data_IF_365645604149
#
_entry.id   IF_365645604149
#
_cell.length_a   1.000
_cell.length_b   1.000
_cell.length_c   1.000
_cell.angle_alpha   90.00
_cell.angle_beta   90.00
_cell.angle_gamma   90.00
#
_symmetry.space_group_name_H-M   'P 1'
#
loop_
_entity.id
_entity.type
_entity.pdbx_description
1 polymer ?
#
# COMPACT_ATOMS: atom_id res chain seq x y z
N UNK A 1 -20.54 15.08 -14.91
CA UNK A 1 -19.90 14.78 -14.33
C UNK A 1 -19.17 13.33 -14.73
N UNK A 2 -18.12 12.92 -15.15
CA UNK A 2 -17.74 11.75 -15.68
C UNK A 2 -18.29 10.39 -14.40
N UNK A 3 -18.82 9.67 -15.23
CA UNK A 3 -19.40 8.23 -14.56
C UNK A 3 -18.04 7.28 -14.79
N UNK A 4 -17.59 7.19 -13.23
CA UNK A 4 -16.44 6.15 -13.40
C UNK A 4 -17.21 5.09 -12.34
N UNK A 5 -16.32 3.78 -13.42
CA UNK A 5 -16.89 2.49 -12.59
C UNK A 5 -15.70 2.04 -12.20
N UNK A 6 -15.44 2.40 -11.23
CA UNK A 6 -13.95 1.54 -10.33
C UNK A 6 -14.34 -0.11 -9.96
N UNK A 7 -13.41 -0.87 -10.21
CA UNK A 7 -13.39 -2.32 -10.26
C UNK A 7 -12.32 -2.94 -9.25
N UNK A 8 -12.28 -3.58 -7.98
CA UNK A 8 -11.51 -3.65 -7.10
C UNK A 8 -12.12 -4.77 -6.11
N UNK A 9 -10.95 -5.87 -5.64
CA UNK A 9 -11.44 -7.07 -4.73
C UNK A 9 -12.31 -7.05 -4.03
N UNK A 10 -11.83 -6.15 -2.99
CA UNK A 10 -12.46 -5.98 -1.66
C UNK A 10 -12.54 -4.67 -0.86
N UNK A 11 -13.57 -4.10 0.04
CA UNK A 11 -13.40 -3.06 0.71
C UNK A 11 -12.68 -2.81 1.86
N UNK A 12 -11.25 -2.62 0.85
CA UNK A 12 -10.18 -2.07 2.52
C UNK A 12 -10.59 -1.03 2.72
N UNK A 13 -9.98 -0.90 4.54
CA UNK A 13 -10.33 0.67 4.84
C UNK A 13 -9.10 1.35 4.22
N UNK A 14 -8.18 0.99 4.27
CA UNK A 14 -7.21 2.03 3.93
C UNK A 14 -7.50 2.92 2.44
N UNK A 15 -8.35 2.45 1.65
CA UNK A 15 -9.23 3.00 0.20
C UNK A 15 -9.62 3.50 0.57
N UNK A 16 -10.82 3.86 1.57
CA UNK A 16 -11.98 4.10 1.67
C UNK A 16 -11.47 5.94 1.53
N UNK A 17 -10.94 6.52 1.96
CA UNK A 17 -10.96 7.72 1.65
C UNK A 17 -10.22 7.99 0.71
N UNK A 18 -9.67 7.65 0.22
CA UNK A 18 -9.19 7.60 -1.34
C UNK A 18 -10.12 7.47 -2.57
N UNK A 19 -11.32 6.84 -2.41
CA UNK A 19 -12.61 6.58 -3.06
C UNK A 19 -13.25 8.04 -2.96
N UNK A 20 -13.42 7.91 -1.11
CA UNK A 20 -14.57 9.20 -1.05
C UNK A 20 -13.89 10.51 -1.56
N UNK A 21 -12.19 10.77 -1.65
CA UNK A 21 -12.05 12.17 -2.21
C UNK A 21 -12.59 11.34 -3.92
N UNK A 22 -12.23 11.04 -4.45
CA UNK A 22 -12.36 10.30 -5.70
C UNK A 22 -13.81 11.05 -6.13
N UNK A 23 -14.27 10.14 -5.29
CA UNK A 23 -16.41 11.00 -5.36
C UNK A 23 -17.01 12.22 -5.30
N UNK A 24 -15.98 12.90 -4.76
CA UNK A 24 -16.09 14.42 -4.81
C UNK A 24 -15.96 15.01 -6.18
N UNK A 25 -15.11 14.50 -7.13
CA UNK A 25 -14.69 14.74 -8.24
C UNK A 25 -15.45 13.99 -9.34
N UNK A 26 -15.82 12.99 -9.25
CA UNK A 26 -16.82 11.83 -10.21
C UNK A 26 -18.03 10.68 -10.12
N UNK A 27 -18.74 10.92 -10.82
CA UNK A 27 -19.52 10.17 -10.36
C UNK A 27 -19.39 9.05 -9.78
N UNK A 28 -19.00 8.20 -9.21
CA UNK A 28 -18.00 6.91 -8.66
C UNK A 28 -19.29 5.71 -8.07
N UNK A 29 -19.02 5.14 -9.13
CA UNK A 29 -19.38 3.77 -8.57
C UNK A 29 -18.00 2.68 -8.08
N UNK A 30 -18.26 2.16 -7.00
CA UNK A 30 -17.30 1.24 -6.85
C UNK A 30 -18.04 -0.10 -6.52
N UNK A 31 -17.33 -1.23 -7.59
CA UNK A 31 -17.75 -2.86 -7.38
C UNK A 31 -16.16 -3.45 -6.63
N UNK A 32 -17.39 -3.81 -5.90
CA UNK A 32 -16.56 -5.09 -4.88
C UNK A 32 -16.16 -6.64 -5.46
N UNK A 33 -15.39 -7.39 -5.41
CA UNK A 33 -15.60 -8.57 -6.31
C UNK A 33 -16.09 -9.47 -4.96
N UNK A 34 -15.76 -9.17 -3.53
CA UNK A 34 -16.22 -9.75 -2.77
C UNK A 34 -16.07 -9.11 -1.31
N UNK A 35 -16.78 -9.13 -0.32
CA UNK A 35 -16.87 -8.19 0.48
C UNK A 35 -15.91 -8.64 1.55
N UNK A 36 -15.07 -9.81 1.72
CA UNK A 36 -13.97 -10.19 2.23
C UNK A 36 -12.96 -10.81 1.63
N UNK A 37 -11.54 -10.83 1.85
CA UNK A 37 -10.60 -11.88 1.50
C UNK A 37 -10.19 -13.12 2.66
N UNK A 38 -10.17 -13.97 1.95
CA UNK A 38 -9.40 -15.12 3.45
C UNK A 38 -8.18 -14.66 3.60
N UNK A 39 -7.86 -13.93 3.20
CA UNK A 39 -5.77 -13.46 3.89
C UNK A 39 -5.69 -12.39 4.25
N UNK A 40 -7.06 -11.64 4.11
CA UNK A 40 -7.44 -10.00 4.75
C UNK A 40 -8.75 -9.77 5.57
N UNK A 41 -8.69 -10.26 6.87
CA UNK A 41 -9.78 -10.12 7.78
C UNK A 41 -10.27 -8.76 7.63
N UNK A 42 -10.63 -8.13 6.98
CA UNK A 42 -11.36 -6.26 7.40
C UNK A 42 -12.58 -6.97 7.08
N UNK A 43 -12.96 -6.07 8.42
CA UNK A 43 -14.77 -5.52 8.62
C UNK A 43 -14.73 -4.66 6.80
N UNK A 44 -16.68 -4.46 6.42
CA UNK A 44 -17.46 -3.79 5.86
C UNK A 44 -17.64 -2.52 6.59
N UNK A 45 -16.22 -1.50 6.20
CA UNK A 45 -17.22 0.00 6.92
C UNK A 45 -17.91 0.59 5.78
N UNK A 46 -19.25 0.37 5.97
CA UNK A 46 -20.37 0.75 4.99
C UNK A 46 -20.20 2.22 5.31
N UNK A 47 -20.80 2.44 6.81
CA UNK A 47 -20.74 3.83 7.26
C UNK A 47 -19.70 4.81 7.09
N UNK A 48 -18.60 4.52 6.53
CA UNK A 48 -17.43 5.41 5.85
C UNK A 48 -17.20 5.41 4.77
N UNK A 49 -18.21 4.73 3.48
CA UNK A 49 -18.00 4.97 2.40
C UNK A 49 -19.16 6.35 1.79
N UNK A 50 -18.88 6.99 1.08
CA UNK A 50 -19.41 8.35 1.00
C UNK A 50 -19.81 8.05 -0.48
N UNK A 51 -19.51 7.11 -1.28
CA UNK A 51 -19.57 6.68 -2.60
C UNK A 51 -20.47 5.62 -2.98
N UNK A 52 -20.81 5.41 -4.26
CA UNK A 52 -21.73 4.15 -4.54
C UNK A 52 -20.94 3.03 -4.97
N UNK A 53 -21.69 2.05 -4.22
CA UNK A 53 -20.57 0.79 -4.02
C UNK A 53 -21.53 -0.27 -4.28
N UNK A 54 -21.09 -1.32 -4.78
CA UNK A 54 -21.61 -2.55 -4.82
C UNK A 54 -20.84 -3.67 -4.67
N UNK A 55 -21.39 -4.95 -4.02
CA UNK A 55 -20.55 -6.59 -3.79
C UNK A 55 -21.30 -6.96 -5.11
N UNK A 56 -20.46 -7.68 -5.99
CA UNK A 56 -21.35 -8.35 -7.05
C UNK A 56 -21.28 -9.74 -6.41
N UNK A 57 -22.52 -10.67 -7.09
CA UNK A 57 -22.81 -11.69 -6.60
C UNK A 57 -21.20 -12.72 -7.23
N UNK A 58 -21.56 -13.89 -6.50
CA UNK A 58 -20.21 -14.27 -7.02
C UNK A 58 -19.79 -15.45 -5.89
N UNK A 59 -19.24 -16.85 -6.35
CA UNK A 59 -18.56 -17.18 -5.42
C UNK A 59 -16.50 -17.51 -5.34
N UNK A 60 -16.18 -18.05 -4.46
CA UNK A 60 -14.52 -18.46 -4.23
C UNK A 60 -14.10 -19.68 -4.88
N UNK A 61 -13.06 -19.45 -5.84
CA UNK A 61 -12.13 -20.87 -6.30
C UNK A 61 -11.00 -20.74 -5.67
N UNK A 62 -10.29 -21.87 -5.10
CA UNK A 62 -8.93 -21.79 -5.16
C UNK A 62 -8.17 -22.66 -6.40
N UNK A 63 -7.56 -22.19 -6.88
CA UNK A 63 -6.78 -23.16 -7.90
C UNK A 63 -5.19 -22.62 -7.80
N UNK A 64 -4.38 -23.60 -7.35
CA UNK A 64 -3.46 -23.72 -7.51
C UNK A 64 -2.75 -22.61 -6.47
N UNK A 65 -3.09 -23.05 -4.97
CA UNK A 65 -3.18 -22.10 -3.85
C UNK A 65 -3.48 -20.81 -4.13
N UNK A 66 -3.98 -20.08 -5.08
CA UNK A 66 -4.58 -18.67 -5.68
C UNK A 66 -6.07 -18.68 -5.27
N UNK A 67 -6.64 -17.71 -4.27
CA UNK A 67 -7.67 -17.04 -3.88
C UNK A 67 -7.99 -16.32 -5.53
N UNK A 68 -9.41 -17.07 -5.89
CA UNK A 68 -9.58 -16.26 -7.49
C UNK A 68 -11.42 -16.37 -7.26
N UNK A 69 -11.84 -15.61 -7.84
CA UNK A 69 -13.41 -15.18 -7.73
C UNK A 69 -14.26 -15.15 -8.96
N UNK A 70 -14.96 -15.86 -9.15
CA UNK A 70 -16.04 -15.79 -10.31
C UNK A 70 -16.97 -15.30 -9.45
N UNK A 71 -16.97 -14.04 -10.87
CA UNK A 71 -18.60 -13.36 -10.56
C UNK A 71 -19.69 -13.53 -11.38
N UNK A 72 -20.27 -13.22 -10.99
CA UNK A 72 -21.79 -12.53 -11.67
C UNK A 72 -22.17 -10.75 -12.14
N UNK A 73 -22.90 -10.43 -12.72
CA UNK A 73 -23.23 -9.60 -13.22
C UNK A 73 -22.68 -8.27 -13.18
N UNK A 74 -21.32 -8.16 -13.62
CA UNK A 74 -20.18 -7.76 -14.41
C UNK A 74 -20.73 -6.37 -15.27
N UNK A 75 -21.32 -6.83 -16.10
CA UNK A 75 -21.75 -6.44 -17.21
C UNK A 75 -22.82 -5.34 -16.65
N UNK A 76 -23.93 -5.69 -16.11
CA UNK A 76 -24.52 -4.76 -15.39
C UNK A 76 -24.00 -3.58 -14.72
N UNK A 77 -23.38 -4.12 -14.22
CA UNK A 77 -22.43 -3.18 -13.00
C UNK A 77 -21.90 -2.10 -13.66
N UNK A 78 -21.06 -2.80 -14.80
CA UNK A 78 -20.56 -1.47 -15.55
C UNK A 78 -21.37 -0.97 -16.40
N UNK A 79 -22.59 -0.99 -16.90
CA UNK A 79 -23.63 -0.09 -17.85
C UNK A 79 -23.64 0.92 -17.30
N UNK A 80 -23.50 1.92 -18.47
CA UNK A 80 -23.18 3.58 -18.60
C UNK A 80 -22.43 3.79 -17.69
N UNK A 81 -21.04 3.15 -17.43
CA UNK A 81 -20.09 3.76 -17.16
C UNK A 81 -19.11 4.87 -18.38
N UNK A 82 -19.03 5.90 -18.43
CA UNK A 82 -17.95 6.74 -19.12
C UNK A 82 -16.62 6.06 -19.49
N UNK A 83 -16.07 5.64 -18.11
CA UNK A 83 -14.59 5.05 -18.27
C UNK A 83 -14.82 3.90 -16.91
N UNK A 84 -13.80 2.99 -16.85
CA UNK A 84 -13.60 2.22 -16.13
C UNK A 84 -11.89 2.15 -15.38
N UNK A 85 -11.93 2.39 -13.81
CA UNK A 85 -10.65 1.57 -13.32
C UNK A 85 -10.98 0.53 -12.94
N UNK A 86 -9.68 -0.35 -13.38
CA UNK A 86 -9.51 -1.73 -12.92
C UNK A 86 -8.36 -1.78 -11.59
N UNK A 87 -8.61 -2.08 -10.58
CA UNK A 87 -7.89 -1.84 -9.57
C UNK A 87 -6.80 -3.04 -9.37
N UNK A 88 -6.29 -4.07 -10.40
CA UNK A 88 -5.58 -5.02 -10.59
C UNK A 88 -5.35 -5.59 -12.10
N UNK A 89 -5.11 -6.75 -12.32
CA UNK A 89 -5.27 -7.84 -13.44
C UNK A 89 -5.03 -9.58 -12.75
N UNK A 90 -5.42 -9.62 -11.62
CA UNK A 90 -5.00 -11.08 -11.09
C UNK A 90 -6.03 -11.84 -10.56
N UNK A 91 -7.29 -11.19 -10.96
CA UNK A 91 -8.50 -11.16 -11.01
C UNK A 91 -8.94 -12.27 -12.46
N UNK A 92 -10.03 -12.99 -12.37
CA UNK A 92 -10.56 -12.60 -13.33
C UNK A 92 -11.58 -12.54 -14.03
N UNK A 93 -12.20 -11.35 -13.20
CA UNK A 93 -13.27 -10.14 -13.55
C UNK A 93 -12.33 -8.83 -14.02
N UNK A 94 -10.92 -8.60 -14.10
CA UNK A 94 -10.81 -7.63 -14.47
C UNK A 94 -10.08 -7.90 -16.03
N UNK A 95 -10.25 -9.20 -16.39
CA UNK A 95 -10.27 -9.32 -18.15
C UNK A 95 -11.29 -9.14 -18.11
N UNK A 96 -12.73 -9.78 -17.69
CA UNK A 96 -13.41 -9.99 -18.40
C UNK A 96 -14.06 -8.51 -18.30
N UNK A 97 -14.14 -7.09 -17.60
CA UNK A 97 -14.00 -5.84 -17.67
C UNK A 97 -13.69 -4.97 -18.12
N UNK A 98 -12.06 -5.51 -18.76
CA UNK A 98 -11.36 -5.28 -20.19
C UNK A 98 -12.14 -5.50 -21.10
N UNK A 99 -12.67 -6.83 -21.34
CA UNK A 99 -12.99 -7.52 -22.77
C UNK A 99 -14.09 -6.71 -22.57
N UNK A 100 -15.10 -6.66 -21.82
CA UNK A 100 -16.36 -5.21 -21.69
C UNK A 100 -16.22 -4.36 -22.23
N UNK A 101 -15.25 -3.40 -21.97
CA UNK A 101 -14.93 -2.04 -22.40
C UNK A 101 -14.11 -2.24 -23.43
N UNK A 102 -13.54 -2.86 -24.02
CA UNK A 102 -13.38 -2.74 -25.54
C UNK A 102 -14.02 -2.96 -26.45
N UNK A 103 -15.52 -4.05 -26.06
CA UNK A 103 -16.34 -4.45 -27.00
C UNK A 103 -17.64 -3.27 -26.90
N UNK A 104 -17.73 -2.54 -25.30
CA UNK A 104 -18.30 -1.30 -25.25
C UNK A 104 -17.95 0.23 -25.65
N UNK A 105 -16.58 0.61 -26.10
CA UNK A 105 -15.86 1.04 -26.48
C UNK A 105 -15.55 2.42 -25.68
N UNK A 106 -15.68 1.67 -24.51
CA UNK A 106 -15.26 2.47 -22.77
C UNK A 106 -13.92 2.71 -22.55
N UNK A 107 -13.12 3.67 -22.20
CA UNK A 107 -12.26 4.03 -21.49
C UNK A 107 -11.48 3.13 -20.49
N UNK A 108 -10.91 2.26 -20.79
CA UNK A 108 -10.30 1.14 -19.39
C UNK A 108 -8.58 1.72 -18.99
N UNK A 109 -8.80 2.47 -17.68
CA UNK A 109 -7.58 2.70 -16.83
C UNK A 109 -6.90 0.93 -15.85
N UNK A 110 -6.02 0.61 -15.37
CA UNK A 110 -5.58 -0.23 -14.50
C UNK A 110 -4.16 0.64 -13.74
N UNK A 111 -4.92 0.11 -12.33
CA UNK A 111 -4.22 0.59 -11.36
C UNK A 111 -3.51 -0.77 -11.02
N UNK A 112 -2.07 -0.52 -10.72
CA UNK A 112 -0.89 -1.34 -10.87
C UNK A 112 -0.04 -0.77 -9.99
N UNK A 113 -0.29 -2.16 -8.55
CA UNK A 113 0.71 -1.73 -7.36
C UNK A 113 1.58 -2.67 -7.41
N UNK A 114 1.72 -3.80 -8.58
CA UNK A 114 2.62 -4.77 -9.19
C UNK A 114 4.63 -3.90 -9.19
N UNK A 115 5.44 -4.60 -8.77
CA UNK A 115 6.76 -4.17 -9.05
C UNK A 115 7.57 -5.28 -9.63
N UNK A 116 8.52 -4.71 -10.55
CA UNK A 116 9.59 -6.48 -10.93
C UNK A 116 10.19 -6.41 -9.99
N UNK A 117 10.42 -6.67 -8.37
CA UNK A 117 10.46 -7.34 -7.67
C UNK A 117 9.74 -8.42 -7.08
N UNK A 118 8.49 -8.50 -7.48
CA UNK A 118 7.08 -9.31 -7.01
C UNK A 118 8.13 -10.91 -7.86
N UNK A 119 8.54 -11.59 -6.77
CA UNK A 119 8.34 -12.82 -7.28
C UNK A 119 7.76 -13.81 -8.13
N UNK A 120 6.63 -13.15 -8.80
CA UNK A 120 5.36 -13.36 -9.91
C UNK A 120 5.99 -12.83 -11.05
N UNK A 121 7.10 -11.91 -11.48
CA UNK A 121 7.20 -11.92 -12.45
C UNK A 121 8.34 -12.78 -13.67
N UNK A 122 8.75 -12.64 -14.97
CA UNK A 122 8.65 -13.74 -15.98
C UNK A 122 8.22 -14.25 -16.78
N UNK A 123 7.20 -15.72 -16.20
CA UNK A 123 6.97 -16.42 -17.46
C UNK A 123 5.32 -15.92 -17.42
N UNK A 124 4.45 -15.17 -16.38
CA UNK A 124 3.61 -14.39 -16.57
C UNK A 124 3.54 -12.83 -17.15
N UNK A 125 4.79 -12.36 -17.69
CA UNK A 125 4.90 -11.39 -18.54
C UNK A 125 4.16 -11.11 -19.50
N UNK A 126 4.34 -12.62 -20.57
CA UNK A 126 4.04 -12.51 -21.56
C UNK A 126 2.06 -12.99 -21.79
N UNK A 127 1.81 -13.10 -20.45
CA UNK A 127 0.43 -13.42 -20.51
C UNK A 127 -0.11 -12.15 -20.29
N UNK A 128 0.26 -10.89 -19.43
CA UNK A 128 -0.01 -9.38 -19.65
C UNK A 128 0.00 -8.90 -20.75
N UNK A 129 0.59 -9.12 -21.70
CA UNK A 129 0.91 -8.07 -22.76
C UNK A 129 -0.09 -8.01 -23.47
N UNK A 130 -1.01 -8.51 -23.76
CA UNK A 130 -2.53 -8.18 -24.46
C UNK A 130 -3.43 -7.73 -23.74
N UNK A 131 -3.49 -7.66 -22.32
CA UNK A 131 -3.59 -6.89 -21.14
C UNK A 131 -3.51 -5.57 -21.32
N UNK A 132 -2.04 -5.32 -20.87
CA UNK A 132 -1.46 -4.19 -21.57
C UNK A 132 -1.67 -3.59 -22.49
N UNK A 133 -1.74 -3.96 -23.84
CA UNK A 133 -1.85 -3.55 -24.93
C UNK A 133 -3.58 -3.10 -24.96
N UNK A 134 -4.69 -3.81 -24.13
CA UNK A 134 -5.97 -2.98 -24.31
C UNK A 134 -6.47 -2.37 -23.29
N UNK A 135 -5.51 -1.92 -22.81
CA UNK A 135 -6.01 -0.77 -21.33
C UNK A 135 -5.32 0.99 -21.89
N UNK A 136 -6.10 1.90 -22.16
CA UNK A 136 -5.63 3.05 -22.27
C UNK A 136 -4.75 4.48 -21.94
N UNK A 137 -4.77 3.54 -20.70
CA UNK A 137 -3.35 4.40 -19.40
C UNK A 137 -3.81 3.28 -18.53
N UNK A 138 -2.73 3.67 -17.60
CA UNK A 138 -2.49 3.13 -16.59
C UNK A 138 -1.79 4.19 -15.16
N UNK A 139 -2.56 3.49 -14.05
CA UNK A 139 -2.31 4.39 -12.95
C UNK A 139 -0.91 3.62 -11.87
N UNK A 140 -0.01 4.02 -11.75
CA UNK A 140 0.92 3.29 -10.32
C UNK A 140 0.66 4.14 -8.78
N UNK A 141 1.36 3.91 -7.95
CA UNK A 141 1.26 4.30 -6.76
C UNK A 141 2.76 5.22 -6.35
N UNK A 142 4.10 4.78 -7.31
CA UNK A 142 4.79 5.53 -7.64
C UNK A 142 6.47 5.04 -8.78
N UNK A 143 7.45 5.19 -9.01
CA UNK A 143 8.45 5.12 -9.84
C UNK A 143 8.82 3.65 -9.86
N UNK A 144 8.81 2.80 -8.35
CA UNK A 144 9.39 0.95 -8.61
C UNK A 144 8.06 0.44 -9.54
N UNK A 145 6.45 0.54 -9.66
CA UNK A 145 5.57 0.12 -10.59
C UNK A 145 6.01 0.78 -11.42
N UNK A 146 5.81 2.14 -12.03
CA UNK A 146 6.26 2.94 -13.33
C UNK A 146 7.62 2.34 -14.31
N UNK A 147 8.66 1.86 -13.31
CA UNK A 147 9.54 1.16 -13.93
C UNK A 147 9.32 -0.46 -14.80
N UNK A 148 8.40 -0.80 -13.81
CA UNK A 148 8.36 -2.18 -14.49
C UNK A 148 7.11 -1.97 -15.17
N UNK A 149 6.18 -1.25 -15.13
CA UNK A 149 4.96 -1.03 -16.29
C UNK A 149 5.97 -0.52 -17.82
N UNK A 150 7.07 0.01 -17.99
CA UNK A 150 8.04 0.66 -18.83
C UNK A 150 8.69 -0.57 -19.32
N UNK A 151 9.32 -1.45 -18.40
CA UNK A 151 10.08 -2.63 -18.56
C UNK A 151 9.09 -3.68 -19.64
N UNK A 152 7.87 -3.97 -19.04
CA UNK A 152 6.92 -4.51 -20.16
C UNK A 152 6.68 -4.11 -21.40
N UNK A 153 7.40 -2.74 -21.51
CA UNK A 153 6.70 -2.32 -22.98
C UNK A 153 5.34 -1.19 -22.87
N UNK A 154 5.52 -0.36 -21.93
CA UNK A 154 3.95 0.65 -21.74
C UNK A 154 4.77 1.47 -21.86
N UNK A 155 4.74 2.55 -23.27
CA UNK A 155 5.08 3.76 -22.88
C UNK A 155 4.86 4.73 -21.94
N UNK A 156 5.28 5.84 -21.52
CA UNK A 156 5.62 6.45 -20.60
C UNK A 156 4.27 7.02 -20.64
N UNK A 157 3.70 8.18 -21.57
CA UNK A 157 2.82 8.74 -21.47
C UNK A 157 1.30 8.26 -21.30
N UNK A 158 1.37 7.04 -21.54
CA UNK A 158 0.50 6.06 -20.40
C UNK A 158 0.40 5.97 -19.42
N UNK A 159 1.49 5.73 -18.40
CA UNK A 159 1.52 6.07 -17.33
C UNK A 159 1.38 7.20 -16.16
N UNK A 160 0.18 7.07 -16.00
CA UNK A 160 -0.09 8.18 -14.46
C UNK A 160 0.29 7.50 -13.04
N UNK A 161 0.94 8.58 -12.37
CA UNK A 161 1.64 8.21 -10.99
C UNK A 161 0.50 9.00 -9.96
N UNK A 162 -0.18 8.36 -9.13
CA UNK A 162 -0.91 8.96 -8.22
C UNK A 162 -0.86 8.01 -7.19
N UNK A 163 0.06 8.44 -6.34
CA UNK A 163 0.58 7.85 -4.75
C UNK A 163 -0.43 7.85 -3.88
N UNK A 164 -0.40 6.11 -3.40
CA UNK A 164 -0.95 5.65 -2.52
C UNK A 164 -0.39 6.34 -1.36
N UNK A 165 -1.78 6.85 -0.41
CA UNK A 165 -2.17 7.78 0.74
C UNK A 165 -2.82 7.53 1.77
N UNK A 166 -2.05 7.58 2.81
CA UNK A 166 -3.53 7.35 4.32
C UNK A 166 -4.27 8.62 4.73
N UNK A 167 -5.74 8.42 5.48
CA UNK A 167 -5.72 9.65 5.71
C UNK A 167 -4.69 10.29 6.80
N UNK A 168 -4.71 11.51 6.65
CA UNK A 168 -3.91 12.74 7.88
C UNK A 168 -4.45 13.01 8.77
N UNK A 169 -5.87 12.76 8.60
CA UNK A 169 -6.49 13.02 10.07
C UNK A 169 -6.40 11.88 11.14
N UNK A 170 -6.14 10.42 10.85
CA UNK A 170 -5.75 9.61 11.54
C UNK A 170 -4.14 9.73 12.18
N UNK A 171 -3.41 9.89 11.05
CA UNK A 171 -1.74 9.30 11.61
C UNK A 171 -1.28 10.68 11.90
N UNK A 172 -1.62 11.50 11.88
CA UNK A 172 -0.74 13.20 12.04
C UNK A 172 -1.38 13.47 13.24
N UNK A 173 -1.99 13.16 13.70
CA UNK A 173 -2.66 14.28 15.49
C UNK A 173 -2.77 13.07 16.29
N UNK A 174 -2.44 12.34 16.68
CA UNK A 174 -2.30 11.43 17.76
C UNK A 174 -0.87 12.07 18.69
N UNK A 175 -1.14 12.02 20.13
CA UNK A 175 0.19 12.95 20.73
C UNK A 175 0.42 11.96 21.54
N UNK A 176 1.86 12.05 21.28
CA UNK A 176 2.72 10.77 22.59
C UNK A 176 2.23 11.02 24.25
N UNK A 177 2.32 10.10 24.44
CA UNK A 177 1.91 9.60 25.97
C UNK A 177 2.84 9.05 26.85
N UNK A 178 3.92 8.61 25.80
CA UNK A 178 5.54 8.16 26.36
C UNK A 178 6.06 9.04 27.05
N UNK A 179 6.52 8.76 27.93
CA UNK A 179 7.93 9.16 29.11
C UNK A 179 9.28 9.42 27.97
N UNK A 180 10.04 10.01 28.49
CA UNK A 180 11.09 9.52 28.25
C UNK A 180 12.08 8.56 28.57
N UNK A 181 12.89 7.88 27.81
CA UNK A 181 13.58 6.15 27.99
C UNK A 181 14.18 5.47 26.64
N UNK A 182 14.54 4.43 26.31
CA UNK A 182 15.26 3.87 25.53
C UNK A 182 14.20 4.48 23.80
N UNK A 183 15.48 4.86 23.23
CA UNK A 183 14.67 4.59 21.46
C UNK A 183 13.71 3.55 21.39
N UNK A 184 12.21 3.79 20.95
CA UNK A 184 11.97 3.21 20.50
C UNK A 184 11.96 2.92 19.40
N UNK A 185 12.03 1.26 18.66
CA UNK A 185 11.53 0.67 17.30
C UNK A 185 10.21 0.76 16.90
N UNK A 186 9.64 1.00 15.78
CA UNK A 186 7.78 0.28 15.51
C UNK A 186 8.46 0.02 14.56
N UNK A 187 8.09 -1.88 14.46
CA UNK A 187 7.08 -2.41 13.24
C UNK A 187 6.19 -2.45 13.06
N UNK A 188 5.40 -2.09 11.80
CA UNK A 188 4.22 -2.79 12.05
C UNK A 188 3.74 -3.48 10.29
N UNK A 189 2.68 -4.69 11.13
CA UNK A 189 2.49 -5.52 9.41
C UNK A 189 1.97 -6.87 10.15
N UNK A 190 1.72 -7.96 9.19
CA UNK A 190 1.21 -9.28 8.98
C UNK A 190 2.68 -9.79 9.51
N UNK A 191 2.64 -10.40 10.36
CA UNK A 191 4.14 -11.40 10.18
C UNK A 191 4.11 -12.52 9.75
N UNK A 192 4.39 -12.32 8.76
CA UNK A 192 4.71 -13.29 7.99
C UNK A 192 6.18 -12.99 6.96
N UNK A 193 6.73 -14.22 6.38
CA UNK A 193 8.42 -14.25 5.77
C UNK A 193 8.61 -12.92 5.06
N UNK A 194 7.52 -12.53 3.94
CA UNK A 194 7.77 -11.34 3.40
C UNK A 194 8.14 -9.57 3.90
N UNK A 195 8.02 -9.92 5.33
CA UNK A 195 8.38 -8.38 5.96
C UNK A 195 9.37 -8.53 6.52
N UNK A 196 10.01 -9.55 7.19
CA UNK A 196 11.57 -9.53 7.56
C UNK A 196 11.87 -9.08 8.74
N UNK A 197 10.24 -9.43 9.88
CA UNK A 197 10.81 -8.77 10.79
C UNK A 197 12.40 -9.73 12.21
N UNK A 198 12.09 -10.61 11.62
CA UNK A 198 13.06 -11.42 11.98
C UNK A 198 14.88 -10.45 11.83
N UNK A 199 14.84 -9.95 10.68
CA UNK A 199 16.09 -9.17 10.12
C UNK A 199 16.48 -8.14 11.39
N UNK A 200 14.67 -7.72 11.54
CA UNK A 200 14.72 -6.34 12.24
C UNK A 200 15.41 -7.14 14.08
N UNK A 201 14.69 -8.21 14.18
CA UNK A 201 14.96 -8.75 15.23
C UNK A 201 16.85 -9.10 16.13
N UNK A 202 17.77 -9.47 14.60
CA UNK A 202 18.80 -9.79 14.46
C UNK A 202 19.38 -8.54 14.60
N UNK A 203 19.29 -7.52 13.79
CA UNK A 203 19.75 -5.94 13.92
C UNK A 203 19.67 -4.98 14.81
N UNK A 204 18.70 -5.64 15.67
CA UNK A 204 18.46 -4.87 16.83
C UNK A 204 18.90 -5.42 18.45
N UNK A 205 19.48 -6.81 18.46
CA UNK A 205 19.85 -8.01 19.72
C UNK A 205 20.27 -7.07 20.80
N UNK A 206 21.28 -6.53 20.15
CA UNK A 206 22.42 -5.57 21.23
C UNK A 206 22.23 -4.14 21.29
N UNK A 207 21.44 -3.83 20.82
CA UNK A 207 21.11 -1.89 20.67
C UNK A 207 20.06 -1.77 21.79
N UNK A 208 20.69 -0.63 22.90
CA UNK A 208 20.14 -0.01 23.49
C UNK A 208 18.34 1.00 23.15
N UNK A 209 17.43 -0.16 22.39
CA UNK A 209 16.48 -0.26 21.97
C UNK A 209 15.23 -0.70 22.59
N UNK A 210 13.99 0.19 22.54
CA UNK A 210 13.07 -0.97 22.81
C UNK A 210 12.45 -1.15 21.20
N UNK A 211 11.84 -2.63 20.87
CA UNK A 211 11.13 -2.60 19.62
C UNK A 211 9.80 -3.37 20.01
N UNK A 212 9.07 -2.29 19.41
CA UNK A 212 7.34 -2.18 19.53
C UNK A 212 7.00 -3.17 17.86
N UNK A 213 6.30 -4.33 17.98
CA UNK A 213 6.06 -5.30 16.53
C UNK A 213 4.48 -5.54 17.15
N UNK A 214 3.90 -4.49 16.10
CA UNK A 214 2.22 -4.75 15.98
C UNK A 214 1.76 -5.22 14.48
N UNK A 215 0.93 -6.59 14.92
CA UNK A 215 0.11 -7.35 13.84
C UNK A 215 0.53 -8.63 14.74
N UNK A 216 0.09 -9.29 13.56
CA UNK A 216 -0.03 -11.16 13.60
C UNK A 216 0.01 -11.73 12.55
N UNK A 217 0.30 -13.17 12.44
CA UNK A 217 0.72 -13.64 11.03
C UNK A 217 1.38 -15.02 11.75
N UNK A 218 1.20 -16.10 10.69
CA UNK A 218 2.58 -17.28 10.70
C UNK A 218 3.45 -17.57 11.22
N UNK A 219 4.49 -16.29 11.43
CA UNK A 219 5.69 -16.47 11.44
C UNK A 219 6.08 -16.01 13.05
N UNK A 220 4.58 -15.30 13.83
CA UNK A 220 4.35 -15.04 15.24
C UNK A 220 5.26 -16.02 16.26
N UNK A 221 4.79 -17.47 16.67
CA UNK A 221 5.79 -18.19 17.15
C UNK A 221 7.32 -18.30 17.10
N UNK A 222 7.83 -18.07 16.14
CA UNK A 222 8.94 -18.28 15.78
C UNK A 222 9.67 -16.85 15.87
N UNK A 223 9.15 -15.88 15.77
CA UNK A 223 9.61 -14.19 15.48
C UNK A 223 9.75 -14.65 17.39
N UNK A 224 8.76 -14.62 18.00
CA UNK A 224 8.54 -14.62 19.69
C UNK A 224 9.61 -15.42 20.39
N UNK A 225 10.04 -16.52 19.79
CA UNK A 225 11.10 -17.38 20.06
C UNK A 225 12.88 -16.85 19.81
N UNK A 226 12.75 -15.95 19.16
CA UNK A 226 13.88 -15.07 18.52
C UNK A 226 14.10 -13.50 19.30
N UNK A 227 13.35 -13.60 19.91
CA UNK A 227 13.04 -12.40 20.33
C UNK A 227 13.78 -12.17 21.36
N UNK A 228 14.61 -10.68 21.89
CA UNK A 228 15.19 -10.49 23.28
C UNK A 228 14.53 -9.84 23.93
N UNK A 229 14.15 -9.80 25.48
CA UNK A 229 13.75 -8.73 26.61
C UNK A 229 13.38 -7.44 26.08
N UNK A 230 14.37 -6.74 25.23
CA UNK A 230 13.54 -5.64 24.79
C UNK A 230 12.54 -5.38 24.05
N UNK A 231 11.97 -6.40 23.41
CA UNK A 231 11.14 -6.93 22.03
C UNK A 231 9.46 -6.72 22.80
N UNK A 232 8.65 -6.29 22.53
CA UNK A 232 7.14 -6.08 23.04
C UNK A 232 6.02 -6.75 21.65
N UNK A 233 5.70 -7.60 21.55
CA UNK A 233 4.58 -7.75 20.59
C UNK A 233 3.29 -7.19 20.91
N UNK A 234 2.55 -6.40 20.26
CA UNK A 234 1.19 -5.99 20.63
C UNK A 234 0.05 -6.66 19.75
N UNK A 235 0.19 -7.60 19.18
CA UNK A 235 -0.51 -8.57 18.60
C UNK A 235 -1.35 -7.42 17.09
N UNK A 236 -2.70 -8.11 17.09
CA UNK A 236 -3.20 -6.96 16.47
C UNK A 236 -3.83 -5.52 17.10
N UNK A 237 -3.52 -4.46 16.58
CA UNK A 237 -3.63 -2.93 16.49
C UNK A 237 -4.60 -2.83 15.56
N UNK A 238 -5.76 -2.47 15.95
CA UNK A 238 -7.10 -1.42 15.07
C UNK A 238 -6.38 -0.17 14.76
N UNK A 239 -7.08 0.42 13.68
CA UNK A 239 -6.60 1.27 13.07
C UNK A 239 -6.03 2.84 13.77
N UNK A 240 -7.28 2.88 14.58
CA UNK A 240 -7.22 4.27 15.54
C UNK A 240 -6.34 4.06 17.27
N UNK A 241 -5.85 2.62 17.42
CA UNK A 241 -5.26 2.30 18.28
C UNK A 241 -3.55 2.82 17.65
N UNK A 242 -3.70 2.29 16.41
CA UNK A 242 -2.02 2.21 15.85
C UNK A 242 -1.48 3.80 15.78
N UNK A 243 -2.28 4.77 15.64
CA UNK A 243 -2.05 6.21 15.37
C UNK A 243 -1.09 6.39 16.99
N UNK A 244 -2.07 6.01 17.79
CA UNK A 244 -1.17 5.92 19.08
C UNK A 244 -0.02 5.15 19.74
N UNK A 245 0.52 4.30 18.56
CA UNK A 245 1.64 3.18 18.69
C UNK A 245 2.56 3.88 17.52
N UNK A 246 2.52 4.58 16.52
CA UNK A 246 3.06 5.71 15.95
C UNK A 246 3.73 6.80 16.81
N UNK A 247 2.72 7.18 17.55
CA UNK A 247 3.07 8.83 18.60
C UNK A 247 4.19 7.88 19.57
N UNK A 248 3.90 7.17 20.00
CA UNK A 248 4.78 6.72 21.36
C UNK A 248 6.04 6.00 20.61
N UNK A 249 6.57 6.00 19.60
CA UNK A 249 7.69 5.68 18.57
C UNK A 249 8.67 7.06 18.36
N UNK A 250 9.95 6.32 18.22
CA UNK A 250 10.85 7.52 17.53
C UNK A 250 11.64 7.09 16.00
N UNK A 251 11.76 5.70 16.08
CA UNK A 251 11.84 5.49 14.63
C UNK A 251 10.81 4.35 13.92
N UNK A 252 10.65 4.56 12.76
CA UNK A 252 9.68 3.60 11.78
C UNK A 252 10.58 2.47 11.29
N UNK A 253 10.61 1.16 11.40
CA UNK A 253 11.69 0.11 10.72
C UNK A 253 10.35 -0.71 9.81
N UNK A 254 10.47 -0.65 8.63
CA UNK A 254 10.17 -1.80 7.21
C UNK A 254 11.08 -2.49 6.49
N UNK A 255 11.36 -3.58 7.39
CA UNK A 255 12.69 -4.77 6.78
C UNK A 255 12.25 -5.81 5.58
N UNK A 256 10.97 -4.99 5.10
CA UNK A 256 10.26 -6.09 4.36
C UNK A 256 11.36 -6.33 3.38
N UNK A 257 11.09 -8.09 3.18
CA UNK A 257 11.69 -8.40 1.59
C UNK A 257 11.14 -8.48 0.72
N UNK A 258 9.92 -7.91 0.86
CA UNK A 258 8.93 -7.95 -0.51
C UNK A 258 7.79 -6.75 -0.19
N UNK A 259 7.32 -6.00 -0.88
CA UNK A 259 6.28 -5.24 -0.88
C UNK A 259 6.21 -4.09 -1.66
N UNK A 260 5.12 -4.24 -2.72
CA UNK A 260 4.77 -3.59 -3.96
C UNK A 260 4.46 -2.11 -3.58
N UNK A 261 4.37 -1.69 -2.34
CA UNK A 261 3.89 -0.24 -1.69
C UNK A 261 4.47 -0.29 -0.43
N UNK A 262 3.70 -0.56 1.00
CA UNK A 262 4.26 -0.60 2.14
C UNK A 262 3.69 0.98 2.83
N UNK A 263 2.42 0.33 2.82
CA UNK A 263 1.27 1.89 3.50
C UNK A 263 1.94 2.08 4.59
N UNK A 264 2.39 1.20 5.56
CA UNK A 264 3.16 1.88 6.66
C UNK A 264 4.29 2.94 6.99
N UNK A 265 4.60 2.86 5.79
CA UNK A 265 5.36 4.38 5.52
C UNK A 265 4.80 5.27 5.57
N UNK A 266 3.90 5.29 4.83
CA UNK A 266 3.10 6.57 5.04
C UNK A 266 2.36 7.32 6.23
N UNK A 267 1.71 5.99 7.37
CA UNK A 267 1.40 6.09 8.04
C UNK A 267 2.59 6.70 9.10
N UNK A 268 3.73 6.38 9.86
CA UNK A 268 4.37 6.59 10.20
C UNK A 268 5.37 7.92 9.55
N UNK A 269 5.52 8.10 8.50
CA UNK A 269 5.68 9.57 8.37
C UNK A 269 4.68 10.59 7.87
N UNK A 270 3.54 10.37 8.81
CA UNK A 270 2.53 11.48 8.78
C UNK A 270 2.50 11.29 10.27
N UNK A 271 3.00 10.55 10.65
CA UNK A 271 3.45 10.52 12.68
C UNK A 271 4.61 11.48 13.28
N UNK A 272 5.31 11.66 11.88
CA UNK A 272 6.42 12.31 11.91
C UNK A 272 7.78 11.52 12.72
N UNK A 273 7.59 10.20 12.16
CA UNK A 273 8.95 9.02 12.60
C UNK A 273 10.22 9.41 11.41
N UNK A 274 10.95 9.13 11.65
CA UNK A 274 12.30 8.25 11.13
C UNK A 274 12.12 7.38 10.10
N UNK A 275 12.73 6.81 9.25
CA UNK A 275 11.83 5.77 8.50
C UNK A 275 13.26 5.07 7.88
N UNK A 276 13.03 3.45 8.45
CA UNK A 276 14.43 2.64 7.96
C UNK A 276 13.63 1.60 7.16
N UNK A 277 13.95 1.40 5.69
CA UNK A 277 13.13 0.71 4.95
C UNK A 277 14.09 0.10 4.06
N UNK A 278 13.45 -0.78 3.47
CA UNK A 278 14.79 -1.94 2.27
C UNK A 278 14.15 -1.03 1.09
N UNK A 279 14.91 -1.66 0.29
CA UNK A 279 15.01 -1.05 -1.13
C UNK A 279 13.60 -1.80 -2.15
N UNK A 280 13.70 -3.05 -1.29
CA UNK A 280 12.36 -3.95 -1.59
C UNK A 280 11.55 -3.66 -1.73
N UNK A 281 10.76 -2.32 -0.82
CA UNK A 281 9.81 -2.07 -0.52
C UNK A 281 9.49 -0.91 -1.63
N UNK A 282 8.15 -0.06 -2.35
CA UNK A 282 7.95 0.19 -3.46
C UNK A 282 7.70 1.98 -2.52
N UNK A 283 7.15 2.53 -1.49
CA UNK A 283 6.99 3.05 -0.57
C UNK A 283 8.52 3.81 -0.60
N UNK A 284 9.52 3.05 0.21
CA UNK A 284 11.08 3.75 0.47
C UNK A 284 11.14 4.38 -0.46
N UNK A 285 11.01 4.57 -1.95
CA UNK A 285 11.34 5.24 -3.14
C UNK A 285 11.23 6.60 -3.09
N UNK A 286 9.81 6.67 -2.85
CA UNK A 286 9.25 7.69 -2.86
C UNK A 286 9.28 8.55 -1.38
N UNK A 287 9.18 7.97 0.08
CA UNK A 287 9.09 8.28 1.33
C UNK A 287 10.24 8.45 2.03
N UNK A 288 11.73 7.77 1.32
CA UNK A 288 12.94 8.21 1.90
C UNK A 288 13.41 8.99 1.15
N UNK A 289 14.17 10.12 2.02
CA UNK A 289 15.48 11.20 1.46
C UNK A 289 16.81 10.49 2.00
N UNK A 290 17.85 9.26 1.23
CA UNK A 290 18.28 8.65 2.25
C UNK A 290 19.69 9.59 2.66
N UNK A 291 19.56 9.40 4.09
CA UNK A 291 20.69 10.21 5.27
C UNK A 291 19.93 11.27 5.59
N UNK A 292 18.62 11.87 5.42
CA UNK A 292 17.55 13.17 5.88
C UNK A 292 17.11 12.82 6.96
N UNK A 293 15.88 12.32 6.17
CA UNK A 293 14.80 11.21 6.95
C UNK A 293 14.65 10.34 7.42
N UNK A 294 15.38 9.46 7.07
CA UNK A 294 15.81 7.86 6.90
C UNK A 294 16.93 7.08 6.38
N UNK A 295 16.56 6.28 6.01
CA UNK A 295 18.14 5.13 5.44
C UNK A 295 16.92 4.15 4.76
N UNK A 296 17.37 3.80 3.22
CA UNK A 296 17.22 2.52 2.70
C UNK A 296 18.16 1.49 2.31
N UNK A 297 18.03 0.23 2.99
CA UNK A 297 18.78 -0.97 3.17
C UNK A 297 18.63 -2.10 1.76
N UNK A 298 19.53 -2.94 2.29
CA UNK A 298 18.94 -3.92 1.32
C UNK A 298 18.07 -5.07 2.24
N UNK A 299 17.55 -5.91 1.37
CA UNK A 299 16.79 -6.88 2.19
C UNK A 299 17.27 -7.86 2.52
N UNK A 300 17.25 -8.92 3.73
CA UNK A 300 17.82 -9.60 4.38
C UNK A 300 19.74 -9.29 4.79
N UNK A 301 19.90 -8.02 5.24
CA UNK A 301 21.02 -7.43 5.82
C UNK A 301 21.21 -7.17 7.06
N UNK A 302 21.13 -7.56 8.32
CA UNK A 302 21.12 -6.98 9.53
C UNK A 302 22.11 -6.51 9.92
N UNK A 303 23.24 -6.29 9.16
CA UNK A 303 24.01 -5.65 9.36
C UNK A 303 23.92 -4.03 8.60
N UNK A 304 23.65 -3.71 7.99
CA UNK A 304 23.22 -2.80 7.20
C UNK A 304 22.40 -2.13 7.56
N UNK A 305 21.46 -3.13 8.57
CA UNK A 305 20.14 -2.12 9.07
C UNK A 305 20.50 -1.93 10.18
N UNK A 306 21.20 -2.54 10.72
CA UNK A 306 21.94 -1.78 12.43
C UNK A 306 22.73 -0.93 12.45
N UNK A 307 23.52 -1.02 11.25
CA UNK A 307 24.16 0.34 11.17
C UNK A 307 23.15 1.88 10.66
N UNK A 308 22.22 1.93 10.02
CA UNK A 308 21.22 2.69 9.92
C UNK A 308 20.28 3.00 11.09
N UNK A 309 19.90 1.86 11.95
CA UNK A 309 19.48 2.04 13.26
C UNK A 309 20.53 3.11 14.34
N UNK A 310 21.46 2.57 14.59
CA UNK A 310 22.73 3.05 15.22
C UNK A 310 23.12 4.43 15.07
N UNK A 311 22.76 5.06 13.56
CA UNK A 311 22.90 6.50 13.46
C UNK A 311 21.69 7.35 13.70
N UNK A 312 20.48 6.84 14.20
CA UNK A 312 19.13 7.25 14.83
C UNK A 312 19.23 7.11 16.45
N UNK A 313 19.87 6.26 16.75
CA UNK A 313 19.84 5.83 18.24
C UNK A 313 21.06 6.60 18.82
N UNK A 314 22.00 7.36 18.59
CA UNK A 314 23.09 7.91 18.88
C UNK A 314 22.93 9.48 18.69
N UNK A 315 21.86 9.88 17.32
CA UNK A 315 21.59 11.25 16.69
C UNK A 315 20.38 11.61 17.17
N UNK A 316 20.16 12.16 18.49
CA UNK A 316 18.88 12.36 19.01
C UNK A 316 18.32 13.74 18.11
N UNK A 317 19.52 14.54 18.06
CA UNK A 317 18.95 15.73 17.05
C UNK A 317 18.64 15.45 15.63
N UNK A 318 19.47 14.73 14.69
CA UNK A 318 19.33 14.22 13.70
C UNK A 318 17.79 13.34 13.69
N UNK A 319 17.61 12.58 14.64
CA UNK A 319 16.21 11.50 14.61
C UNK A 319 15.12 12.64 14.68
N UNK A 320 15.12 14.28 15.79
CA UNK A 320 14.11 14.68 15.62
C UNK A 320 13.68 15.39 13.95
N UNK A 321 15.31 15.90 13.42
CA UNK A 321 15.04 16.52 12.54
C UNK A 321 14.32 15.84 11.38
N UNK A 322 15.19 14.72 10.82
CA UNK A 322 14.54 13.26 9.96
C UNK A 322 12.72 12.95 10.18
N UNK A 323 12.54 13.12 11.49
CA UNK A 323 11.24 13.18 11.97
C UNK A 323 10.16 14.11 11.34
N UNK A 324 10.58 15.52 11.60
CA UNK A 324 10.13 16.49 10.74
C UNK A 324 9.85 16.63 9.64
N UNK A 325 11.00 16.12 8.79
CA UNK A 325 11.21 15.96 7.24
C UNK A 325 10.10 14.90 6.60
N UNK A 326 10.28 13.91 7.57
CA UNK A 326 9.26 12.58 7.13
C UNK A 326 7.85 13.07 6.67
N UNK A 327 7.31 14.09 7.81
CA UNK A 327 6.17 14.43 7.62
C UNK A 327 6.08 15.48 6.58
N UNK A 328 6.86 16.27 6.10
CA UNK A 328 6.50 16.98 4.98
C UNK A 328 6.90 16.63 3.67
N UNK A 329 7.15 15.57 3.87
CA UNK A 329 7.01 14.46 2.21
C UNK A 329 6.27 14.07 2.54
N UNK A 330 5.44 13.28 3.72
CA UNK A 330 4.18 12.43 3.51
C UNK A 330 3.54 13.25 3.21
N UNK A 331 3.37 14.74 3.71
CA UNK A 331 2.06 15.94 3.32
C UNK A 331 1.71 15.97 1.81
N UNK A 332 2.62 15.24 0.71
CA UNK A 332 2.09 15.16 -0.56
C UNK A 332 1.44 14.12 -0.62
N UNK A 333 0.87 12.96 -0.38
CA UNK A 333 0.66 11.92 -0.25
C UNK A 333 -0.64 11.66 0.40
N UNK A 334 -1.63 12.50 -0.20
CA UNK A 334 -2.94 12.79 0.33
C UNK A 334 -4.00 12.07 -0.18
N UNK A 335 -5.25 11.81 0.25
CA UNK A 335 -6.48 11.05 -0.71
C UNK A 335 -6.68 12.15 -1.84
N UNK A 336 -6.65 13.41 -1.03
CA UNK A 336 -7.08 14.48 -2.81
C UNK A 336 -6.29 14.13 -4.01
N UNK A 337 -4.62 14.18 -3.19
CA UNK A 337 -3.51 14.08 -4.63
C UNK A 337 -3.74 12.64 -5.64
N UNK A 338 -4.12 11.77 -4.98
CA UNK A 338 -4.50 10.65 -5.50
C UNK A 338 -5.75 10.46 -6.51
N UNK A 339 -6.56 11.44 -6.27
CA UNK A 339 -8.21 11.41 -6.73
C UNK A 339 -8.13 12.49 -8.20
N UNK A 340 -7.30 13.38 -7.15
CA UNK A 340 -6.62 14.34 -9.04
C UNK A 340 -6.21 13.75 -9.97
N UNK A 341 -5.32 12.73 -9.74
CA UNK A 341 -4.42 12.19 -11.02
C UNK A 341 -5.85 11.16 -11.74
N UNK A 342 -6.23 10.69 -10.42
CA UNK A 342 -7.43 9.70 -11.15
C UNK A 342 -8.61 9.99 -11.81
N UNK A 343 -9.36 11.34 -11.34
CA UNK A 343 -10.55 11.85 -12.23
C UNK A 343 -10.03 13.02 -13.15
N UNK A 344 -8.68 13.52 -13.37
CA UNK A 344 -7.87 14.11 -14.86
C UNK A 344 -7.73 12.93 -15.31
N UNK A 345 -7.13 11.93 -15.25
CA UNK A 345 -6.66 10.96 -16.06
C UNK A 345 -8.40 10.34 -16.62
N UNK A 346 -9.84 10.22 -16.06
CA UNK A 346 -10.41 9.76 -16.54
C UNK A 346 -10.99 10.59 -17.64
N UNK A 347 -11.13 12.06 -16.88
CA UNK A 347 -11.95 13.11 -17.73
C UNK A 347 -11.10 13.39 -19.37
N UNK A 348 -9.81 12.97 -19.06
CA UNK A 348 -9.42 13.82 -20.63
C UNK A 348 -9.48 11.96 -21.37
N UNK A 349 -9.62 10.87 -20.74
CA UNK A 349 -10.07 9.67 -21.76
C UNK A 349 -11.29 9.94 -22.10
N UNK A 350 -12.24 10.59 -21.90
CA UNK A 350 -13.38 10.57 -21.93
C UNK A 350 -14.02 11.49 -22.52
N UNK A 351 -12.97 12.33 -23.38
CA UNK A 351 -13.25 13.70 -23.99
C UNK A 351 -12.88 13.35 -25.57
N UNK A 352 -11.93 12.30 -25.43
CA UNK A 352 -11.37 11.86 -26.80
C UNK A 352 -12.33 11.23 -27.99
#
# INVERSE_FOLDING_TARGET
>A
MTRLRLLTEIPAPYRIPLFNALADRVDLTVLFLRERNPDRPYGLHAGEMRFGWRVLPGFDVTLGGRWLVANGGLARGLRGADAVLLGGWNQPAFWQALAWCRIHRVPAVIWVESTGRDRRSGRLDMVKRPLLRSAHAFVVPGSASRSYLESLGVPPGRIAVAPNAVDPQVFGRAARTRADGPVRLVAVGRLAHEKGIDTLLEASRDLPVEVVVAGTGPEEAALRRMAGPNVTFLGNVERDELAAVYADADVAVMPSRSDPWGMVLNEAALAGLPLVSTTAAGAAWELIEDGVNGFRVAADDPAALRDALLRLVDDDAFRRAAGARSREIAARFTPDAWADVVAGLATTLTCR
#
